data_IF_105614642674
#
_entry.id   IF_105614642674
#
_cell.length_a   1.000
_cell.length_b   1.000
_cell.length_c   1.000
_cell.angle_alpha   90.00
_cell.angle_beta   90.00
_cell.angle_gamma   90.00
#
_symmetry.space_group_name_H-M   'P 1'
#
loop_
_entity.id
_entity.type
_entity.pdbx_description
1 polymer ?
#
# COMPACT_ATOMS: atom_id res chain seq x y z
N UNK A 1 -13.86 30.79 -15.06
CA UNK A 1 -13.34 29.41 -15.60
C UNK A 1 -14.48 28.70 -13.90
N UNK A 2 -15.41 27.83 -13.57
CA UNK A 2 -15.57 27.19 -12.82
C UNK A 2 -14.81 26.27 -12.59
N UNK A 3 -14.29 26.36 -11.45
CA UNK A 3 -13.44 24.69 -10.99
C UNK A 3 -14.62 23.75 -10.99
N UNK A 4 -14.75 23.08 -11.90
CA UNK A 4 -15.31 21.31 -12.46
C UNK A 4 -14.26 20.61 -11.80
N UNK A 5 -14.74 20.56 -10.52
CA UNK A 5 -13.60 19.67 -9.68
C UNK A 5 -13.71 17.95 -10.06
N UNK A 6 -13.10 17.28 -10.39
CA UNK A 6 -12.95 15.61 -10.91
C UNK A 6 -13.32 15.29 -9.37
N UNK A 7 -14.58 13.95 -10.40
CA UNK A 7 -15.05 13.16 -9.09
C UNK A 7 -14.14 12.23 -8.95
N UNK A 8 -13.59 11.84 -9.74
CA UNK A 8 -12.40 10.48 -9.48
C UNK A 8 -10.53 10.65 -8.64
N UNK A 9 -10.46 12.48 -9.08
CA UNK A 9 -9.43 12.78 -8.02
C UNK A 9 -10.32 12.77 -6.59
N UNK A 10 -11.16 13.24 -6.10
CA UNK A 10 -12.01 13.45 -4.96
C UNK A 10 -11.85 12.05 -4.15
N UNK A 11 -12.41 10.39 -5.13
CA UNK A 11 -12.13 9.39 -4.79
C UNK A 11 -11.15 8.91 -4.03
N UNK A 12 -10.04 9.06 -4.83
CA UNK A 12 -8.23 8.50 -5.25
C UNK A 12 -7.66 9.69 -4.09
N UNK A 13 -8.31 10.85 -3.50
CA UNK A 13 -7.87 11.61 -1.91
C UNK A 13 -8.28 11.02 -0.93
N UNK A 14 -9.64 10.14 -1.03
CA UNK A 14 -10.11 9.38 -0.31
C UNK A 14 -9.53 8.35 0.33
N UNK A 15 -9.47 7.14 -1.07
CA UNK A 15 -8.62 6.22 -0.44
C UNK A 15 -7.37 6.84 0.01
N UNK A 16 -6.72 7.52 0.05
CA UNK A 16 -5.53 7.94 0.37
C UNK A 16 -5.18 7.96 1.52
N UNK A 17 -6.53 9.00 1.93
CA UNK A 17 -6.90 8.99 3.09
C UNK A 17 -6.84 7.98 4.34
N UNK A 18 -7.84 7.46 3.90
CA UNK A 18 -8.44 5.76 4.44
C UNK A 18 -6.85 5.27 4.81
N UNK A 19 -6.13 4.57 3.26
CA UNK A 19 -4.64 4.11 3.18
C UNK A 19 -3.73 4.95 4.14
N UNK A 20 -3.60 6.36 4.71
CA UNK A 20 -2.83 6.82 5.83
C UNK A 20 -3.42 6.69 7.02
N UNK A 21 -4.90 6.68 6.73
CA UNK A 21 -5.36 6.46 8.49
C UNK A 21 -5.35 5.01 8.84
N UNK A 22 -4.52 4.26 7.96
CA UNK A 22 -4.85 2.19 8.34
C UNK A 22 -2.95 2.81 8.68
N UNK A 23 -1.89 3.48 8.13
CA UNK A 23 -0.43 3.52 8.22
C UNK A 23 -0.74 4.48 9.70
N UNK A 24 -1.36 5.58 10.02
CA UNK A 24 -1.38 5.94 11.14
C UNK A 24 -1.55 5.06 12.53
N UNK A 25 -2.45 3.70 12.68
CA UNK A 25 -2.97 3.25 13.64
C UNK A 25 -1.86 2.27 13.58
N UNK A 26 -1.13 1.66 12.48
CA UNK A 26 0.10 0.89 12.68
C UNK A 26 1.07 1.25 13.38
N UNK A 27 1.54 2.55 13.16
CA UNK A 27 2.93 2.85 13.86
C UNK A 27 2.25 3.49 14.60
N UNK A 28 1.19 3.92 14.95
CA UNK A 28 1.00 4.13 16.82
C UNK A 28 1.04 2.79 17.35
N UNK A 29 0.64 1.23 16.59
CA UNK A 29 0.77 0.81 17.62
C UNK A 29 2.40 -0.28 17.71
N UNK A 30 3.04 0.81 16.48
CA UNK A 30 4.49 -0.09 16.65
C UNK A 30 4.74 0.69 18.03
N UNK A 31 4.78 2.52 17.76
CA UNK A 31 5.72 2.50 18.78
C UNK A 31 4.71 2.50 20.17
N UNK A 32 3.45 2.32 20.46
CA UNK A 32 3.22 1.64 21.76
C UNK A 32 3.69 0.35 22.04
N UNK A 33 4.13 -0.41 21.27
CA UNK A 33 4.88 -1.62 21.38
C UNK A 33 6.00 -1.42 22.03
N UNK A 34 6.96 -0.72 20.68
CA UNK A 34 8.49 -0.17 21.69
C UNK A 34 8.48 0.34 22.98
N UNK A 35 7.43 1.08 23.20
CA UNK A 35 7.44 1.79 24.30
C UNK A 35 6.93 0.59 25.57
N UNK A 36 6.23 -0.12 25.57
CA UNK A 36 5.84 -1.58 26.46
C UNK A 36 6.88 -2.02 26.82
N UNK A 37 7.77 -2.47 25.71
CA UNK A 37 9.03 -3.44 25.48
C UNK A 37 10.00 -2.87 26.50
N UNK A 38 10.07 -1.80 26.33
CA UNK A 38 11.10 -0.82 26.89
C UNK A 38 10.85 -0.82 28.36
N UNK A 39 9.83 -0.79 28.74
CA UNK A 39 9.40 -1.29 30.38
C UNK A 39 9.36 -2.70 30.25
N UNK A 40 9.87 -3.59 29.80
CA UNK A 40 9.63 -5.34 30.04
C UNK A 40 8.24 -5.79 29.75
N UNK A 41 6.98 -5.20 28.87
CA UNK A 41 5.86 -5.25 28.55
C UNK A 41 5.76 -5.64 27.65
N UNK A 42 6.16 -7.26 27.16
CA UNK A 42 5.70 -7.74 25.50
C UNK A 42 4.59 -8.06 25.01
N UNK A 43 3.18 -7.63 25.62
CA UNK A 43 1.72 -7.35 25.22
C UNK A 43 1.62 -7.29 23.79
N UNK A 44 2.51 -6.57 23.25
CA UNK A 44 2.47 -6.08 21.71
C UNK A 44 2.92 -6.78 21.31
N UNK A 45 4.10 -7.79 21.64
CA UNK A 45 5.59 -8.21 21.24
C UNK A 45 6.63 -7.86 21.53
N UNK A 46 7.71 -8.34 20.98
CA UNK A 46 8.75 -7.44 20.77
C UNK A 46 9.26 -6.20 20.45
N UNK A 47 9.99 -5.16 20.67
CA UNK A 47 10.04 -4.17 20.20
C UNK A 47 10.31 -3.95 18.36
N UNK A 48 9.53 -3.81 17.94
CA UNK A 48 9.88 -3.07 16.10
C UNK A 48 11.22 -2.85 16.17
N UNK A 49 12.26 -2.41 16.68
CA UNK A 49 13.11 -1.15 16.58
C UNK A 49 14.18 -3.16 16.71
N UNK A 50 14.28 -3.84 17.52
CA UNK A 50 14.38 -4.74 17.61
C UNK A 50 14.65 -6.01 16.30
N UNK A 51 13.77 -6.19 15.69
CA UNK A 51 13.25 -6.71 14.74
C UNK A 51 14.23 -5.75 13.41
N UNK A 52 13.81 -4.76 13.79
CA UNK A 52 14.15 -4.04 12.31
C UNK A 52 15.72 -4.36 11.97
N UNK A 53 16.38 -4.12 13.21
CA UNK A 53 17.58 -4.41 13.67
C UNK A 53 18.13 -5.77 13.49
N UNK A 54 16.98 -7.12 13.47
CA UNK A 54 17.53 -8.21 13.37
C UNK A 54 17.51 -9.13 11.91
N UNK A 55 17.85 -8.59 10.80
CA UNK A 55 18.25 -8.40 9.63
C UNK A 55 17.02 -8.77 8.75
N UNK A 56 17.37 -10.39 8.17
CA UNK A 56 16.34 -10.72 7.21
C UNK A 56 14.93 -10.38 7.52
N UNK A 57 14.21 -10.56 8.44
CA UNK A 57 12.93 -10.56 8.46
C UNK A 57 12.57 -9.15 9.07
N UNK A 58 13.41 -8.20 9.89
CA UNK A 58 13.56 -6.86 9.75
C UNK A 58 13.52 -6.53 8.17
N UNK A 59 14.13 -6.92 7.42
CA UNK A 59 13.89 -6.51 5.77
C UNK A 59 12.82 -6.57 5.28
N UNK A 60 11.80 -7.09 5.48
CA UNK A 60 10.79 -7.72 5.10
C UNK A 60 9.90 -6.39 5.81
N UNK A 61 9.65 -6.98 6.65
CA UNK A 61 8.87 -5.74 7.60
C UNK A 61 9.19 -4.46 7.47
N UNK A 62 10.56 -3.89 7.15
CA UNK A 62 10.67 -2.34 6.88
C UNK A 62 10.07 -1.88 5.13
N UNK A 63 10.70 -3.37 4.19
CA UNK A 63 10.00 -2.90 2.85
C UNK A 63 8.42 -3.22 2.73
N UNK A 64 8.30 -4.06 3.87
CA UNK A 64 6.55 -3.86 3.33
C UNK A 64 5.80 -2.82 4.23
N UNK A 65 6.16 -2.05 5.09
CA UNK A 65 5.99 -0.59 5.41
C UNK A 65 6.28 0.58 4.67
N UNK A 66 7.57 0.14 3.61
CA UNK A 66 8.03 1.30 2.50
C UNK A 66 7.09 1.00 1.53
N UNK A 67 6.59 -0.37 0.74
CA UNK A 67 5.89 -0.59 -0.05
C UNK A 67 4.24 0.40 0.04
N UNK A 68 3.96 -0.33 1.53
CA UNK A 68 2.43 0.30 1.90
C UNK A 68 2.55 1.74 1.76
N UNK A 69 3.76 2.55 2.21
CA UNK A 69 3.51 3.85 2.40
C UNK A 69 3.35 4.75 0.97
N UNK A 70 4.88 4.17 0.18
CA UNK A 70 5.12 4.39 -1.00
C UNK A 70 4.05 4.56 -2.22
N UNK A 71 4.02 2.79 -2.30
CA UNK A 71 3.15 2.60 -3.51
C UNK A 71 1.88 2.36 -3.05
N UNK A 72 1.49 2.34 -2.07
CA UNK A 72 -0.41 2.46 -1.93
C UNK A 72 -0.59 3.34 -1.51
N UNK A 73 0.05 4.35 -0.26
CA UNK A 73 -0.66 5.41 -0.02
C UNK A 73 -0.57 6.38 -0.77
N UNK A 74 1.17 6.44 -1.51
CA UNK A 74 1.34 7.70 -2.27
C UNK A 74 1.40 7.22 -3.60
N UNK A 75 1.08 6.53 -4.39
CA UNK A 75 0.72 6.21 -5.37
C UNK A 75 -0.70 6.35 -5.86
N UNK A 76 -1.62 6.29 -4.94
CA UNK A 76 -2.91 6.09 -4.72
C UNK A 76 -3.34 8.00 -4.79
N UNK A 77 -2.54 8.73 -3.92
CA UNK A 77 -2.81 10.08 -3.65
C UNK A 77 -2.08 10.96 -5.24
N UNK A 78 -0.79 10.43 -5.60
CA UNK A 78 -0.39 10.71 -6.80
C UNK A 78 -0.90 10.88 -8.07
N UNK A 79 -2.14 9.37 -8.23
CA UNK A 79 -3.05 9.61 -9.07
C UNK A 79 -4.09 10.11 -9.34
N UNK A 80 -4.28 11.07 -7.94
CA UNK A 80 -5.50 11.76 -8.31
C UNK A 80 -4.97 13.05 -9.22
N UNK A 81 -3.98 13.84 -9.24
CA UNK A 81 -3.15 14.75 -9.85
C UNK A 81 -3.48 14.45 -11.61
N UNK A 82 -3.34 13.28 -11.80
CA UNK A 82 -3.64 13.01 -12.74
C UNK A 82 -5.55 12.70 -13.21
N UNK A 83 -6.39 12.28 -12.53
CA UNK A 83 -7.69 12.12 -13.02
C UNK A 83 -8.10 13.88 -12.69
N UNK A 84 -7.66 14.75 -11.77
CA UNK A 84 -7.88 16.09 -11.71
C UNK A 84 -7.32 16.83 -13.24
N UNK A 85 -6.41 16.35 -13.70
CA UNK A 85 -5.86 17.35 -15.05
C UNK A 85 -6.56 17.20 -15.94
N UNK A 86 -6.85 15.32 -16.19
CA UNK A 86 -8.10 15.17 -16.97
C UNK A 86 -9.45 15.73 -17.12
N UNK A 87 -9.77 15.27 -15.49
CA UNK A 87 -11.38 15.63 -15.49
C UNK A 87 -11.63 17.63 -15.53
N UNK A 88 -10.68 17.93 -14.58
CA UNK A 88 -10.74 19.53 -13.90
C UNK A 88 -9.99 20.59 -15.23
N UNK A 89 -9.08 20.24 -15.62
CA UNK A 89 -8.08 21.16 -16.01
C UNK A 89 -8.57 21.17 -17.68
N UNK A 90 -8.41 19.75 -17.91
CA UNK A 90 -9.02 19.31 -19.88
C UNK A 90 -10.24 19.13 -20.33
N UNK A 91 -10.93 19.41 -19.12
CA UNK A 91 -12.79 19.43 -19.00
C UNK A 91 -13.46 17.81 -19.68
N UNK A 92 -12.25 16.82 -19.75
CA UNK A 92 -12.63 15.47 -20.29
C UNK A 92 -12.76 14.74 -19.23
N UNK A 93 -14.80 14.51 -19.35
CA UNK A 93 -15.27 13.61 -18.49
C UNK A 93 -14.76 12.43 -19.29
N UNK A 94 -14.53 11.36 -17.49
CA UNK A 94 -13.88 10.15 -17.73
C UNK A 94 -15.74 8.93 -17.56
N UNK A 95 -16.40 9.05 -18.80
CA UNK A 95 -17.58 7.82 -18.76
C UNK A 95 -17.65 6.96 -19.65
N UNK A 96 -18.39 6.03 -19.55
CA UNK A 96 -18.59 5.06 -19.72
C UNK A 96 -17.80 3.62 -19.54
N UNK A 97 -16.72 3.27 -20.58
CA UNK A 97 -15.85 2.11 -20.07
C UNK A 97 -14.69 3.06 -19.25
N UNK A 98 -13.89 4.16 -18.98
CA UNK A 98 -13.43 4.84 -18.61
C UNK A 98 -13.69 4.68 -17.10
N UNK A 99 -14.82 5.20 -16.86
CA UNK A 99 -15.73 5.16 -15.46
C UNK A 99 -15.15 3.73 -14.61
N UNK A 100 -15.71 2.92 -15.42
CA UNK A 100 -15.69 1.49 -14.93
C UNK A 100 -13.85 0.98 -15.19
N UNK A 101 -13.29 1.64 -15.69
CA UNK A 101 -11.55 1.30 -15.59
C UNK A 101 -11.24 2.12 -14.57
N UNK A 102 -11.55 2.89 -13.95
CA UNK A 102 -11.15 4.53 -13.14
C UNK A 102 -11.83 3.44 -11.91
N UNK A 103 -12.82 2.93 -11.43
CA UNK A 103 -12.97 2.22 -10.25
C UNK A 103 -12.11 0.95 -10.44
N UNK A 104 -11.91 0.02 -11.14
CA UNK A 104 -10.62 -1.17 -11.62
C UNK A 104 -9.24 -0.34 -10.83
N UNK A 105 -8.87 0.65 -11.33
CA UNK A 105 -7.66 1.16 -10.74
C UNK A 105 -7.67 1.90 -9.46
N UNK A 106 -8.57 2.41 -9.08
CA UNK A 106 -8.83 2.46 -7.77
C UNK A 106 -9.29 1.76 -6.98
N UNK A 107 -9.69 0.28 -6.65
CA UNK A 107 -9.82 -0.49 -6.12
C UNK A 107 -8.88 -1.54 -6.13
N UNK A 108 -8.95 -2.24 -7.47
CA UNK A 108 -7.40 -3.32 -7.78
C UNK A 108 -5.81 -2.82 -7.61
N UNK A 109 -5.65 -1.62 -7.49
CA UNK A 109 -4.22 -0.71 -8.03
C UNK A 109 -4.20 -0.94 -6.58
N UNK A 110 -5.13 0.21 -5.52
CA UNK A 110 -4.54 0.74 -4.64
C UNK A 110 -4.82 -0.46 -3.36
N UNK A 111 -5.96 -1.12 -3.12
CA UNK A 111 -5.76 -2.16 -2.27
C UNK A 111 -5.19 -3.59 -2.65
N UNK A 112 -4.84 -3.95 -3.63
CA UNK A 112 -3.88 -4.89 -4.29
C UNK A 112 -2.38 -4.57 -3.37
N UNK A 113 -1.92 -3.29 -4.06
CA UNK A 113 -0.57 -3.08 -3.53
C UNK A 113 -0.32 -2.68 -2.11
N UNK A 114 -1.59 -2.15 -1.43
CA UNK A 114 -1.97 -2.09 0.08
C UNK A 114 -1.69 -3.81 1.16
N UNK A 115 -2.92 -4.72 0.22
CA UNK A 115 -3.00 -5.82 0.88
C UNK A 115 -1.52 -6.29 0.72
N UNK A 116 -0.63 -7.09 -0.49
CA UNK A 116 0.75 -7.04 -0.67
C UNK A 116 2.01 -6.88 -0.20
N UNK A 117 1.87 -5.37 0.49
CA UNK A 117 2.24 -4.54 1.40
C UNK A 117 2.37 -4.75 2.62
N UNK A 118 0.95 -4.76 3.16
CA UNK A 118 0.77 -5.14 4.49
C UNK A 118 1.26 -6.95 4.99
N UNK A 119 1.00 -8.03 4.24
CA UNK A 119 0.93 -9.32 4.49
C UNK A 119 2.29 -9.42 4.95
N UNK A 120 3.12 -8.44 3.60
CA UNK A 120 4.72 -8.59 3.71
C UNK A 120 5.62 -7.90 5.23
N UNK A 121 4.59 -7.05 5.14
CA UNK A 121 4.99 -6.45 6.43
C UNK A 121 4.75 -7.11 7.62
N UNK A 122 3.32 -7.42 7.57
CA UNK A 122 3.14 -8.34 8.90
C UNK A 122 4.06 -10.01 9.24
N UNK A 123 4.31 -10.12 8.02
CA UNK A 123 5.11 -11.75 7.91
C UNK A 123 6.77 -11.04 8.29
N UNK A 124 7.35 -10.31 7.93
CA UNK A 124 8.05 -9.69 8.43
C UNK A 124 8.52 -9.21 10.31
N UNK A 125 7.19 -8.75 10.42
CA UNK A 125 7.41 -9.03 11.64
C UNK A 125 7.36 -10.16 12.50
N UNK A 126 6.21 -10.81 12.29
CA UNK A 126 6.14 -12.42 12.84
C UNK A 126 7.29 -13.45 13.07
N UNK A 127 8.16 -13.02 11.49
CA UNK A 127 9.37 -13.90 11.51
C UNK A 127 10.37 -12.79 12.16
N UNK A 128 10.57 -11.66 12.56
CA UNK A 128 11.14 -10.96 13.50
C UNK A 128 10.88 -11.06 14.66
N UNK A 129 10.00 -11.42 14.85
CA UNK A 129 9.85 -11.71 16.31
C UNK A 129 9.86 -12.88 16.83
N UNK A 130 9.71 -14.35 16.41
CA UNK A 130 10.14 -15.54 16.20
C UNK A 130 11.49 -15.68 16.17
N UNK A 131 12.20 -14.88 15.80
CA UNK A 131 13.95 -15.28 15.36
C UNK A 131 14.24 -14.23 16.90
N UNK A 132 13.54 -13.49 17.19
CA UNK A 132 14.17 -12.92 18.88
C UNK A 132 14.11 -13.52 20.23
N UNK A 133 15.00 -13.73 21.15
CA UNK A 133 15.23 -14.45 22.24
C UNK A 133 14.13 -14.12 23.35
N UNK A 134 13.97 -14.99 23.81
CA UNK A 134 12.64 -15.14 24.84
C UNK A 134 12.61 -14.21 25.75
N UNK A 135 13.93 -13.49 26.33
CA UNK A 135 14.27 -12.50 27.39
C UNK A 135 14.03 -11.26 26.89
N UNK A 136 13.80 -11.18 25.31
CA UNK A 136 12.73 -9.60 24.90
C UNK A 136 11.65 -9.77 24.29
N UNK A 137 11.07 -10.97 25.06
CA UNK A 137 9.79 -11.23 24.27
C UNK A 137 9.60 -11.95 22.86
N UNK A 138 10.48 -12.51 22.30
CA UNK A 138 10.84 -13.21 21.12
C UNK A 138 10.18 -14.92 21.20
N UNK A 139 10.28 -15.35 20.19
CA UNK A 139 9.88 -16.66 20.23
C UNK A 139 11.32 -17.89 20.25
N UNK A 140 12.75 -17.43 20.33
CA UNK A 140 14.18 -18.09 20.39
C UNK A 140 14.07 -19.33 19.10
N UNK A 141 13.15 -18.68 17.90
CA UNK A 141 12.93 -19.70 16.86
C UNK A 141 14.40 -19.41 15.79
N UNK A 142 15.17 -20.34 14.72
CA UNK A 142 15.83 -20.10 14.01
C UNK A 142 15.65 -19.98 12.73
N UNK A 143 16.38 -19.52 11.85
CA UNK A 143 16.30 -19.19 10.47
C UNK A 143 15.34 -19.83 9.48
N UNK A 144 15.74 -20.73 9.81
CA UNK A 144 14.93 -22.33 8.89
C UNK A 144 13.58 -21.96 9.14
N UNK A 145 13.03 -22.23 10.43
CA UNK A 145 11.98 -22.14 11.05
C UNK A 145 11.08 -20.95 10.47
N UNK A 146 11.42 -20.53 10.67
CA UNK A 146 11.23 -18.89 10.05
C UNK A 146 10.51 -18.77 8.46
N UNK A 147 11.55 -18.93 7.97
CA UNK A 147 11.59 -19.18 6.55
C UNK A 147 10.29 -20.15 5.72
N UNK A 148 10.52 -22.11 6.86
CA UNK A 148 9.97 -22.27 6.16
C UNK A 148 8.16 -22.13 6.67
N UNK A 149 8.02 -21.70 8.02
CA UNK A 149 6.65 -21.85 8.58
C UNK A 149 6.15 -20.66 8.79
N UNK A 150 7.25 -19.31 7.98
CA UNK A 150 6.12 -17.98 8.53
C UNK A 150 6.40 -17.08 6.82
N UNK A 151 7.45 -17.15 6.46
CA UNK A 151 7.47 -16.50 5.33
C UNK A 151 7.09 -17.24 3.90
N UNK A 152 7.55 -18.55 3.88
CA UNK A 152 7.17 -19.22 2.58
C UNK A 152 5.58 -19.44 2.51
N UNK A 153 5.16 -19.35 3.32
CA UNK A 153 3.22 -19.53 3.03
C UNK A 153 3.27 -18.55 2.63
N UNK A 154 3.41 -17.09 2.74
CA UNK A 154 3.03 -15.79 2.84
C UNK A 154 3.16 -15.88 0.78
N UNK A 155 4.47 -16.08 0.53
CA UNK A 155 4.71 -15.49 -1.24
C UNK A 155 3.82 -15.80 -1.83
N UNK A 156 2.82 -16.86 -1.95
CA UNK A 156 1.79 -16.76 -2.90
C UNK A 156 0.37 -16.19 -2.22
N UNK A 157 0.19 -15.20 -1.20
CA UNK A 157 -0.84 -14.43 -0.72
C UNK A 157 -0.03 -13.28 -1.49
N UNK A 158 1.34 -12.39 -1.14
CA UNK A 158 2.06 -12.03 -1.31
C UNK A 158 1.30 -11.27 -3.23
N UNK A 159 2.15 -12.48 -3.64
CA UNK A 159 2.21 -12.36 -5.49
C UNK A 159 0.54 -12.63 -6.03
N UNK A 160 -0.13 -12.88 -5.64
CA UNK A 160 -1.64 -12.65 -5.64
C UNK A 160 -1.86 -11.15 -5.40
N UNK A 161 -1.88 -10.76 -4.41
CA UNK A 161 -2.64 -9.63 -4.28
C UNK A 161 -1.22 -8.42 -5.18
N UNK A 162 0.03 -8.72 -5.60
CA UNK A 162 0.66 -7.75 -6.58
C UNK A 162 0.11 -8.08 -7.71
N UNK A 163 -0.46 -9.36 -8.22
CA UNK A 163 -1.48 -9.52 -9.29
C UNK A 163 -1.99 -8.80 -9.71
N UNK A 164 -2.94 -8.24 -8.92
CA UNK A 164 -4.40 -8.06 -8.81
C UNK A 164 -4.17 -6.35 -8.80
N UNK A 165 -3.17 -6.05 -7.93
CA UNK A 165 -2.21 -4.61 -7.92
C UNK A 165 -2.21 -3.85 -9.56
N UNK A 166 -1.14 -4.89 -10.26
CA UNK A 166 -0.65 -4.60 -11.54
C UNK A 166 -1.72 -4.86 -12.45
N UNK A 167 -2.86 -5.51 -12.04
CA UNK A 167 -3.92 -5.55 -13.26
C UNK A 167 -4.84 -4.08 -12.89
N UNK A 168 -4.62 -3.76 -11.85
CA UNK A 168 -5.06 -2.50 -11.88
C UNK A 168 -4.63 -1.28 -12.33
N UNK A 169 -3.24 -1.31 -11.85
CA UNK A 169 -2.32 -0.24 -12.58
C UNK A 169 -2.52 0.05 -14.00
N UNK A 170 -2.77 -1.41 -14.70
CA UNK A 170 -2.54 -1.57 -16.44
C UNK A 170 -4.13 -0.76 -16.63
N UNK A 171 -5.06 -1.20 -16.35
CA UNK A 171 -6.17 -0.62 -16.65
C UNK A 171 -5.80 0.58 -16.34
N UNK A 172 -5.70 1.30 -15.08
CA UNK A 172 -5.92 2.24 -14.82
C UNK A 172 -4.87 3.41 -15.59
N UNK A 173 -3.56 3.22 -16.25
CA UNK A 173 -2.76 3.45 -17.24
C UNK A 173 -3.84 4.05 -18.63
N UNK A 174 -4.49 2.87 -19.06
CA UNK A 174 -5.11 2.54 -20.04
C UNK A 174 -6.34 3.95 -19.91
N UNK A 175 -7.10 3.81 -18.74
CA UNK A 175 -8.20 4.73 -18.48
C UNK A 175 -7.47 6.34 -18.79
N UNK A 176 -6.04 6.82 -18.16
CA UNK A 176 -5.55 7.72 -18.20
C UNK A 176 -5.35 8.33 -19.51
N UNK A 177 -4.38 7.29 -20.33
CA UNK A 177 -3.74 7.63 -21.35
C UNK A 177 -4.95 7.63 -22.16
N UNK A 178 -5.97 6.96 -22.38
CA UNK A 178 -7.44 7.00 -23.51
C UNK A 178 -7.76 8.77 -22.68
N UNK A 179 -8.16 8.76 -21.99
CA UNK A 179 -8.46 10.08 -21.04
C UNK A 179 -7.92 11.63 -21.98
N UNK A 180 -6.56 11.48 -21.76
CA UNK A 180 -5.43 12.41 -21.97
C UNK A 180 -6.19 12.36 -23.86
N UNK A 181 -5.87 11.81 -24.49
CA UNK A 181 -6.05 11.44 -26.08
C UNK A 181 -6.95 12.21 -26.23
N UNK A 182 -8.38 11.36 -25.59
CA UNK A 182 -9.57 12.37 -26.55
C UNK A 182 -9.40 13.48 -25.98
N UNK A 183 -8.91 14.55 -24.71
CA UNK A 183 -9.01 15.77 -24.52
C UNK A 183 -8.04 16.16 -25.46
N UNK A 184 -6.58 15.75 -26.21
CA UNK A 184 -5.96 16.25 -26.99
C UNK A 184 -6.69 16.25 -28.31
N UNK A 185 -7.64 15.41 -28.88
CA UNK A 185 -8.62 15.22 -30.50
C UNK A 185 -9.56 16.70 -29.82
N UNK A 186 -10.19 17.04 -29.17
CA UNK A 186 -11.35 17.94 -28.75
C UNK A 186 -10.47 19.69 -28.94
N UNK A 187 -9.16 19.84 -28.27
CA UNK A 187 -8.57 20.88 -28.63
C UNK A 187 -8.01 21.43 -30.19
N UNK A 188 -8.20 20.56 -30.94
CA UNK A 188 -7.26 20.67 -32.36
C UNK A 188 -8.72 20.48 -33.34
N UNK A 189 -9.85 20.48 -32.77
CA UNK A 189 -10.95 20.21 -33.54
C UNK A 189 -12.08 21.39 -33.43
N UNK A 190 -11.09 22.49 -32.50
CA UNK A 190 -12.52 23.92 -32.07
C UNK A 190 -10.59 24.63 -32.99
#
# INVERSE_FOLDING_TARGET
MELTGSRWAGRFIGMTFALGGVAWVIFALLVLGNVLAGMGNYALGPASSRIVAGGGAGSWFTMGILAYLIVAVGGTGFTAFFYQHIEGTMGSALVGGRNIGAWIHLTLGSLGSAGASLIMAWGGFQAGAALLTTDVGGGGQNVLYVHTNILSPLAVPIASFMGIALLGYLVGGIVLASGWMAAHRKSKGS
#
